data_IF_156566879700
#
_entry.id   IF_156566879700
#
_cell.length_a   1.000
_cell.length_b   1.000
_cell.length_c   1.000
_cell.angle_alpha   90.00
_cell.angle_beta   90.00
_cell.angle_gamma   90.00
#
_symmetry.space_group_name_H-M   'P 1'
#
loop_
_entity.id
_entity.type
_entity.pdbx_description
1 polymer ?
#
# COMPACT_ATOMS: atom_id res chain seq x y z
N UNK A 1 -5.34 -31.32 -71.14
CA UNK A 1 -5.44 -31.66 -69.34
C UNK A 1 -4.27 -31.44 -68.90
N UNK A 2 -4.70 -30.64 -67.87
CA UNK A 2 -3.88 -30.43 -66.61
C UNK A 2 -2.78 -29.57 -66.89
N UNK A 3 -1.84 -28.58 -65.86
CA UNK A 3 -2.39 -27.74 -64.56
C UNK A 3 -1.50 -26.75 -64.02
N UNK A 4 -1.48 -25.72 -63.66
CA UNK A 4 -1.40 -24.28 -63.30
C UNK A 4 -0.50 -24.14 -62.39
N UNK A 5 1.23 -23.33 -62.77
CA UNK A 5 1.83 -23.30 -61.84
C UNK A 5 1.72 -22.61 -60.01
N UNK A 6 2.73 -23.34 -59.42
CA UNK A 6 2.80 -23.03 -58.19
C UNK A 6 4.12 -22.54 -57.55
N UNK A 7 4.49 -21.16 -57.32
CA UNK A 7 6.24 -20.82 -57.13
C UNK A 7 5.54 -20.42 -55.94
N UNK A 8 5.66 -21.06 -54.56
CA UNK A 8 5.96 -21.12 -53.26
C UNK A 8 6.79 -20.23 -52.42
N UNK A 9 6.87 -18.97 -52.24
CA UNK A 9 7.71 -18.19 -51.56
C UNK A 9 7.41 -18.40 -50.47
N UNK A 10 8.69 -18.72 -49.70
CA UNK A 10 8.54 -19.61 -48.13
C UNK A 10 8.35 -17.66 -47.77
N UNK A 11 7.69 -17.44 -47.26
CA UNK A 11 7.31 -16.20 -45.95
C UNK A 11 7.77 -17.44 -44.51
N UNK A 12 8.78 -17.10 -43.68
CA UNK A 12 9.14 -17.36 -42.86
C UNK A 12 8.63 -16.50 -41.97
N UNK A 13 7.37 -16.09 -41.11
CA UNK A 13 7.36 -15.37 -40.20
C UNK A 13 7.74 -15.88 -39.13
N UNK A 14 8.77 -14.81 -39.18
CA UNK A 14 9.47 -14.35 -37.79
C UNK A 14 8.26 -14.37 -36.71
N UNK A 15 7.96 -15.27 -36.04
CA UNK A 15 7.40 -15.05 -34.58
C UNK A 15 8.62 -14.55 -33.70
N UNK A 16 8.96 -13.27 -33.94
CA UNK A 16 9.75 -12.45 -32.71
C UNK A 16 8.78 -12.98 -31.34
N UNK A 17 9.33 -13.90 -30.50
CA UNK A 17 9.11 -14.44 -28.86
C UNK A 17 9.73 -13.27 -28.51
N UNK A 18 8.28 -12.00 -28.05
CA UNK A 18 8.93 -11.36 -26.85
C UNK A 18 9.31 -11.92 -26.20
N UNK A 19 10.61 -11.45 -26.06
CA UNK A 19 12.04 -11.57 -25.03
C UNK A 19 11.46 -10.86 -23.59
N UNK A 20 10.81 -11.67 -22.59
CA UNK A 20 10.79 -10.76 -21.51
C UNK A 20 11.85 -10.16 -20.30
N UNK A 21 11.98 -9.05 -20.48
CA UNK A 21 13.52 -8.18 -20.26
C UNK A 21 13.13 -8.11 -18.88
N UNK A 22 12.59 -8.80 -18.34
CA UNK A 22 12.71 -8.59 -16.86
C UNK A 22 13.96 -9.52 -16.18
N UNK A 23 14.20 -10.53 -17.43
CA UNK A 23 15.31 -11.30 -17.05
C UNK A 23 17.03 -10.86 -17.44
N UNK A 24 17.04 -9.41 -17.79
CA UNK A 24 17.84 -8.62 -18.25
C UNK A 24 18.38 -8.12 -17.05
N UNK A 25 18.07 -7.93 -16.16
CA UNK A 25 18.42 -7.46 -15.26
C UNK A 25 19.01 -8.09 -13.81
N UNK A 26 20.58 -8.35 -13.91
CA UNK A 26 21.41 -9.30 -13.71
C UNK A 26 21.09 -9.45 -11.81
N UNK A 27 20.78 -8.34 -11.19
CA UNK A 27 20.42 -8.22 -9.96
C UNK A 27 18.64 -9.32 -9.60
N UNK A 28 18.56 -9.10 -10.61
CA UNK A 28 16.25 -10.27 -10.34
C UNK A 28 16.89 -11.50 -9.59
N UNK A 29 15.93 -11.80 -8.88
CA UNK A 29 16.15 -12.49 -7.85
C UNK A 29 14.35 -13.23 -7.73
N UNK A 30 13.89 -14.40 -8.43
CA UNK A 30 12.54 -15.09 -9.09
C UNK A 30 12.33 -15.54 -7.80
N UNK A 31 13.12 -15.96 -6.46
CA UNK A 31 12.49 -16.40 -5.27
C UNK A 31 12.79 -15.08 -4.43
N UNK A 32 12.81 -13.84 -4.42
CA UNK A 32 12.49 -12.62 -3.89
C UNK A 32 11.21 -11.78 -4.21
N UNK A 33 10.97 -11.54 -3.22
CA UNK A 33 9.68 -10.65 -3.48
C UNK A 33 9.83 -9.07 -4.15
N UNK A 34 10.91 -9.07 -4.92
CA UNK A 34 11.54 -7.85 -5.27
C UNK A 34 10.80 -8.04 -6.54
N UNK A 35 10.36 -6.66 -7.34
CA UNK A 35 10.64 -6.11 -8.94
C UNK A 35 11.94 -6.45 -9.36
N UNK A 36 11.60 -6.22 -10.58
CA UNK A 36 13.43 -6.15 -11.51
C UNK A 36 13.41 -4.88 -11.41
N UNK A 37 15.35 -4.49 -11.03
CA UNK A 37 15.48 -2.30 -10.69
C UNK A 37 14.98 -2.06 -12.01
N UNK A 38 15.18 -2.71 -13.20
CA UNK A 38 15.26 -2.04 -14.40
C UNK A 38 13.39 -1.59 -15.13
N UNK A 39 12.69 -1.61 -14.35
CA UNK A 39 11.37 -1.13 -14.22
C UNK A 39 10.94 0.46 -14.15
N UNK A 40 11.50 1.51 -15.29
CA UNK A 40 11.37 2.25 -15.09
C UNK A 40 10.24 2.97 -14.85
N UNK A 41 9.92 4.17 -14.07
CA UNK A 41 8.41 5.35 -14.11
C UNK A 41 7.96 4.64 -12.90
N UNK A 42 8.42 3.16 -12.74
CA UNK A 42 7.95 2.71 -10.99
C UNK A 42 8.08 3.45 -9.99
N UNK A 43 7.12 4.39 -8.83
CA UNK A 43 7.72 4.61 -7.78
C UNK A 43 8.28 3.65 -6.70
N UNK A 44 8.98 3.65 -5.74
CA UNK A 44 9.70 2.68 -4.98
C UNK A 44 8.42 1.88 -3.42
N UNK A 45 7.20 2.89 -3.62
CA UNK A 45 6.15 2.44 -3.16
C UNK A 45 5.14 0.74 -3.58
N UNK A 46 5.91 0.92 -5.45
CA UNK A 46 5.58 -0.51 -5.67
C UNK A 46 6.73 -1.43 -6.35
N UNK A 47 7.55 -1.15 -5.40
CA UNK A 47 8.76 -2.22 -5.31
C UNK A 47 8.50 -3.44 -5.14
N UNK A 48 7.49 -4.04 -4.29
CA UNK A 48 7.29 -5.22 -4.36
C UNK A 48 6.37 -6.43 -5.17
N UNK A 49 6.49 -7.09 -5.27
CA UNK A 49 5.68 -8.02 -6.17
C UNK A 49 3.94 -8.52 -5.46
N UNK A 50 2.98 -7.89 -5.99
CA UNK A 50 1.96 -7.84 -5.00
C UNK A 50 0.71 -6.69 -5.83
N UNK A 51 -0.05 -6.98 -5.29
CA UNK A 51 -1.77 -6.11 -5.75
C UNK A 51 -1.71 -4.69 -5.01
N UNK A 52 -1.50 -3.20 -5.37
CA UNK A 52 -2.13 -2.63 -4.59
C UNK A 52 -3.09 -1.37 -5.34
N UNK A 53 -3.66 -1.20 -4.16
CA UNK A 53 -5.48 -0.75 -4.51
C UNK A 53 -5.11 0.61 -4.04
N UNK A 54 -5.57 1.48 -4.75
CA UNK A 54 -5.94 3.11 -5.05
C UNK A 54 -7.36 3.04 -4.14
N UNK A 55 -7.48 3.85 -3.40
CA UNK A 55 -8.24 4.51 -2.43
C UNK A 55 -8.71 5.26 -1.81
N UNK A 56 -9.90 5.59 -0.81
CA UNK A 56 -9.79 6.53 0.13
C UNK A 56 -10.08 5.86 2.16
N UNK A 57 -9.71 6.00 2.74
CA UNK A 57 -9.01 6.17 4.17
C UNK A 57 -10.03 6.76 4.68
N UNK A 58 -10.81 6.33 5.31
CA UNK A 58 -11.85 6.72 6.68
C UNK A 58 -11.23 6.24 7.98
N UNK A 59 -11.07 7.30 8.86
CA UNK A 59 -10.59 7.36 10.03
C UNK A 59 -11.71 7.99 10.65
N UNK A 60 -12.13 7.00 12.20
CA UNK A 60 -13.03 7.26 13.17
C UNK A 60 -12.47 7.19 14.27
N UNK A 61 -12.78 8.30 15.33
CA UNK A 61 -11.99 8.30 16.31
C UNK A 61 -13.12 8.81 17.54
N UNK A 62 -13.56 8.40 18.45
CA UNK A 62 -14.11 8.32 19.65
C UNK A 62 -13.30 8.61 21.00
N UNK A 63 -12.63 9.44 21.52
CA UNK A 63 -12.04 10.10 22.65
C UNK A 63 -12.93 9.55 23.97
N UNK A 64 -11.99 8.63 24.78
CA UNK A 64 -13.12 8.53 25.66
C UNK A 64 -12.46 8.60 27.20
N UNK A 65 -11.12 9.12 27.17
CA UNK A 65 -10.69 9.58 28.07
C UNK A 65 -8.61 10.33 28.35
N UNK A 66 -8.47 10.83 28.82
CA UNK A 66 -7.40 11.62 28.84
C UNK A 66 -5.89 11.06 28.77
N UNK A 67 -4.53 11.18 28.82
CA UNK A 67 -3.95 10.86 28.40
C UNK A 67 -3.25 9.19 29.94
N UNK A 68 -4.14 9.43 30.55
CA UNK A 68 -4.30 8.13 31.58
C UNK A 68 -5.58 7.95 31.73
N UNK A 69 -6.26 6.83 32.46
CA UNK A 69 -7.34 6.05 32.68
C UNK A 69 -8.47 7.30 33.33
N UNK A 70 -7.68 7.89 34.58
CA UNK A 70 -8.16 9.07 35.53
C UNK A 70 -8.42 10.28 34.98
N UNK A 71 -7.70 10.62 33.80
CA UNK A 71 -7.57 12.15 33.04
C UNK A 71 -9.52 11.61 32.43
N UNK A 72 -10.04 12.79 32.14
CA UNK A 72 -10.69 13.03 31.35
C UNK A 72 -10.87 13.88 30.20
N UNK A 73 -11.52 13.18 28.79
CA UNK A 73 -11.19 14.16 27.48
C UNK A 73 -12.04 15.68 27.98
N UNK A 74 -11.24 17.00 27.36
CA UNK A 74 -11.48 17.88 27.56
C UNK A 74 -12.63 18.43 27.08
N UNK A 75 -13.25 19.14 27.33
CA UNK A 75 -14.60 19.64 26.64
C UNK A 75 -14.89 19.93 24.87
N UNK A 76 -14.05 20.31 24.81
CA UNK A 76 -13.98 20.26 23.34
C UNK A 76 -14.14 18.85 22.43
N UNK A 77 -14.01 17.88 23.03
CA UNK A 77 -13.70 16.71 22.33
C UNK A 77 -14.55 15.88 22.73
N UNK A 78 -15.46 16.11 24.45
CA UNK A 78 -16.19 15.10 25.39
C UNK A 78 -17.19 14.87 24.54
N UNK A 79 -17.70 13.55 23.94
CA UNK A 79 -18.63 13.06 23.44
C UNK A 79 -19.02 13.46 22.18
N UNK A 80 -17.40 13.74 21.36
CA UNK A 80 -17.69 14.11 19.94
C UNK A 80 -16.92 12.92 19.23
N UNK A 81 -17.54 12.47 18.04
CA UNK A 81 -16.94 11.69 17.81
C UNK A 81 -16.19 12.22 16.39
N UNK A 82 -15.09 12.25 15.78
CA UNK A 82 -13.94 12.77 14.52
C UNK A 82 -14.24 12.02 13.41
N UNK A 83 -14.76 12.16 12.30
CA UNK A 83 -14.13 11.26 11.04
C UNK A 83 -13.82 12.54 10.02
N UNK A 84 -12.58 11.57 9.27
CA UNK A 84 -11.53 12.20 8.59
C UNK A 84 -11.21 11.25 7.27
N UNK A 85 -11.09 11.96 6.31
CA UNK A 85 -10.59 11.22 5.21
C UNK A 85 -9.53 11.58 4.24
N UNK A 86 -8.89 10.65 3.97
CA UNK A 86 -7.74 10.58 3.16
C UNK A 86 -7.83 9.55 1.68
N UNK A 87 -7.18 10.26 0.60
CA UNK A 87 -6.76 9.19 -0.45
C UNK A 87 -5.35 8.74 0.22
N UNK A 88 -5.53 7.18 -0.42
CA UNK A 88 -4.95 6.24 0.13
C UNK A 88 -4.02 5.03 -0.50
N UNK A 89 -2.94 4.30 -0.15
CA UNK A 89 -3.21 3.22 -1.35
C UNK A 89 -3.05 2.09 0.01
N UNK A 90 -3.52 1.18 -0.60
CA UNK A 90 -3.57 -0.13 0.53
C UNK A 90 -2.24 -0.79 -0.50
N UNK A 91 -1.14 -1.78 -0.10
CA UNK A 91 -0.41 -2.76 -0.40
C UNK A 91 -0.72 -4.12 0.07
N UNK A 92 -0.90 -4.42 -0.79
CA UNK A 92 -0.62 -6.32 -0.22
C UNK A 92 -0.08 -7.21 -0.96
N UNK A 93 1.39 -7.29 -0.59
CA UNK A 93 2.28 -7.94 -0.94
C UNK A 93 2.69 -9.44 -0.69
N UNK A 94 3.63 -10.42 -1.62
CA UNK A 94 4.37 -11.07 -1.58
C UNK A 94 5.33 -11.18 -0.19
N UNK A 95 5.56 -12.02 0.41
CA UNK A 95 6.60 -11.74 1.42
C UNK A 95 7.49 -12.40 0.83
N UNK A 96 8.57 -11.68 1.47
CA UNK A 96 10.40 -11.73 1.05
C UNK A 96 10.85 -12.87 2.02
N UNK A 97 12.49 -13.24 1.74
CA UNK A 97 13.24 -13.36 2.37
C UNK A 97 13.10 -13.23 3.44
N UNK A 98 13.47 -12.11 3.77
CA UNK A 98 13.58 -10.36 4.86
C UNK A 98 12.59 -10.23 5.72
N UNK A 99 11.58 -11.45 5.73
CA UNK A 99 10.06 -11.64 6.29
C UNK A 99 10.41 -12.45 7.55
N UNK A 100 10.63 -12.28 9.06
CA UNK A 100 10.91 -13.24 9.55
C UNK A 100 9.53 -14.41 10.61
N UNK A 101 8.61 -13.44 10.28
CA UNK A 101 7.19 -14.33 10.71
C UNK A 101 6.51 -14.93 9.91
N UNK A 102 5.00 -15.35 10.25
CA UNK A 102 4.32 -16.43 9.78
C UNK A 102 3.24 -15.87 8.87
N UNK A 103 2.81 -14.87 9.18
CA UNK A 103 1.43 -14.40 8.36
C UNK A 103 1.51 -14.30 6.67
N UNK A 104 0.82 -14.67 5.94
CA UNK A 104 0.57 -15.01 4.76
C UNK A 104 1.08 -13.72 3.61
N UNK A 105 1.26 -12.78 4.16
CA UNK A 105 1.02 -11.59 3.09
C UNK A 105 1.78 -10.21 4.11
N UNK A 106 2.48 -9.30 3.00
CA UNK A 106 2.43 -8.22 3.87
C UNK A 106 1.44 -7.12 3.24
N UNK A 107 1.49 -6.37 4.30
CA UNK A 107 -0.33 -5.42 4.54
C UNK A 107 0.49 -4.19 4.82
N UNK A 108 0.38 -2.86 3.97
CA UNK A 108 0.64 -1.71 4.43
C UNK A 108 -0.64 -0.45 3.97
N UNK A 109 -1.41 -0.13 4.45
CA UNK A 109 -2.04 0.93 4.69
C UNK A 109 -0.96 2.48 4.49
N UNK A 110 -1.26 3.35 3.46
CA UNK A 110 -0.57 4.15 3.16
C UNK A 110 -1.17 5.67 2.66
N UNK A 111 -1.42 6.67 3.81
CA UNK A 111 -2.44 7.53 3.51
C UNK A 111 -1.71 8.63 2.90
N UNK A 112 -2.18 9.49 1.81
CA UNK A 112 -1.33 10.83 1.44
C UNK A 112 -1.91 12.17 1.79
N UNK A 113 -1.41 13.26 2.35
CA UNK A 113 -1.51 14.36 2.88
C UNK A 113 -2.14 14.53 1.57
N UNK A 114 -3.49 16.06 1.67
CA UNK A 114 -3.69 16.63 0.63
C UNK A 114 -2.80 17.13 -0.21
N UNK A 115 -2.26 17.29 -1.30
CA UNK A 115 -1.68 18.12 -2.66
C UNK A 115 0.05 17.24 -2.87
N UNK A 116 -0.27 15.88 -2.02
CA UNK A 116 1.33 15.20 -2.18
C UNK A 116 1.60 14.92 -3.35
N UNK A 117 2.66 15.17 -3.87
CA UNK A 117 3.28 14.45 -5.33
C UNK A 117 3.66 12.94 -4.89
N UNK A 118 2.91 12.06 -5.38
CA UNK A 118 3.85 11.03 -5.36
C UNK A 118 4.57 10.81 -6.08
N UNK A 119 4.98 11.24 -7.05
CA UNK A 119 5.74 11.50 -8.23
C UNK A 119 7.37 11.93 -7.72
N UNK A 120 7.30 12.64 -6.67
CA UNK A 120 9.02 13.07 -6.36
C UNK A 120 9.06 12.36 -4.77
N UNK A 121 8.42 11.43 -4.58
CA UNK A 121 8.54 10.74 -3.27
C UNK A 121 10.04 10.01 -3.21
N UNK A 122 10.53 10.24 -2.11
CA UNK A 122 12.04 9.79 -1.95
C UNK A 122 12.36 8.21 -1.86
N UNK A 123 13.70 7.83 -1.71
CA UNK A 123 13.84 6.68 -2.62
C UNK A 123 13.90 5.64 -0.92
N UNK A 124 13.78 4.56 -1.42
CA UNK A 124 13.68 3.27 -0.41
C UNK A 124 13.67 3.80 1.48
N UNK A 125 14.48 3.61 1.85
CA UNK A 125 14.38 3.83 3.71
C UNK A 125 13.74 5.02 3.61
N UNK A 126 14.35 5.80 2.61
CA UNK A 126 13.68 7.10 3.15
C UNK A 126 11.99 7.47 3.43
N UNK A 127 11.29 6.64 2.84
CA UNK A 127 10.05 6.47 2.63
C UNK A 127 9.61 6.43 4.01
N UNK A 128 10.22 6.13 5.43
CA UNK A 128 10.39 5.53 6.50
C UNK A 128 11.09 6.63 7.23
N UNK A 129 11.30 7.89 6.65
CA UNK A 129 11.95 8.65 7.45
C UNK A 129 11.50 9.78 8.36
N UNK A 130 11.94 10.49 9.13
CA UNK A 130 10.89 11.65 9.92
C UNK A 130 11.14 12.56 8.77
N UNK A 131 10.19 13.02 8.58
CA UNK A 131 9.63 14.17 7.51
C UNK A 131 9.36 13.47 6.37
N UNK A 132 9.23 12.60 5.72
CA UNK A 132 8.23 11.81 4.77
C UNK A 132 6.77 12.41 5.19
N UNK A 133 5.90 12.83 4.15
CA UNK A 133 4.62 13.23 4.83
C UNK A 133 3.78 12.12 4.67
N UNK A 134 4.27 11.23 4.19
CA UNK A 134 3.75 9.75 4.00
C UNK A 134 3.10 9.12 5.36
N UNK A 135 2.13 8.59 5.43
CA UNK A 135 1.29 8.07 6.84
C UNK A 135 0.82 6.81 6.61
N UNK A 136 1.39 5.67 7.73
CA UNK A 136 1.44 4.50 7.91
C UNK A 136 0.65 3.76 9.12
N UNK A 137 -0.75 4.19 8.80
CA UNK A 137 -1.77 3.46 9.83
C UNK A 137 -1.57 2.00 10.47
N UNK A 138 -1.43 1.32 8.93
CA UNK A 138 -1.14 -0.27 9.40
C UNK A 138 -0.25 -0.64 8.63
N UNK A 139 0.62 -1.45 9.13
CA UNK A 139 1.91 -2.17 8.94
C UNK A 139 2.14 -3.26 9.42
N UNK A 140 1.82 -4.37 8.88
CA UNK A 140 1.76 -5.80 8.85
C UNK A 140 3.30 -6.40 9.06
N UNK A 141 4.39 -5.62 8.79
CA UNK A 141 5.81 -5.75 8.89
C UNK A 141 6.87 -4.66 8.55
N UNK A 142 7.84 -4.12 8.64
CA UNK A 142 8.29 -2.93 8.39
C UNK A 142 8.68 -3.44 7.16
N UNK A 143 8.92 -1.92 5.94
CA UNK A 143 9.22 -2.46 4.67
C UNK A 143 10.80 -2.56 4.44
N UNK A 144 10.80 -3.50 3.50
CA UNK A 144 12.19 -4.31 3.34
C UNK A 144 12.62 -4.09 2.30
N UNK A 145 13.94 -3.57 1.99
CA UNK A 145 14.35 -3.30 0.44
C UNK A 145 15.87 -4.28 0.35
N UNK A 146 16.19 -4.30 -1.05
CA UNK A 146 16.98 -4.70 -1.97
C UNK A 146 18.69 -4.76 -1.31
N UNK A 147 18.96 -3.91 -1.10
CA UNK A 147 20.47 -3.04 -0.31
C UNK A 147 20.64 -3.93 0.64
N UNK A 148 22.21 -4.29 0.45
CA UNK A 148 23.42 -5.19 0.80
C UNK A 148 23.23 -4.94 2.49
N UNK A 149 22.94 -3.91 2.74
CA UNK A 149 22.87 -3.76 4.48
C UNK A 149 21.54 -4.71 5.31
N UNK A 150 20.53 -4.91 4.80
CA UNK A 150 19.16 -5.45 4.72
C UNK A 150 19.50 -6.76 4.96
N UNK A 151 20.49 -6.98 4.02
CA UNK A 151 20.87 -8.83 4.05
C UNK A 151 21.18 -10.02 5.16
N UNK A 152 21.53 -8.81 6.30
CA UNK A 152 22.10 -9.65 7.84
C UNK A 152 20.67 -9.36 8.79
N UNK A 153 19.41 -8.54 8.29
CA UNK A 153 18.62 -8.26 9.36
C UNK A 153 16.95 -8.88 8.59
N UNK A 154 16.33 -9.73 9.48
CA UNK A 154 14.88 -9.99 9.35
C UNK A 154 14.12 -8.93 10.09
N UNK A 155 12.67 -8.77 9.45
CA UNK A 155 11.84 -8.02 10.28
C UNK A 155 10.67 -8.96 10.84
N UNK A 156 10.31 -8.87 11.95
CA UNK A 156 8.65 -9.44 12.28
C UNK A 156 8.12 -8.98 11.76
N UNK A 157 6.75 -9.65 11.83
CA UNK A 157 5.21 -9.66 11.60
C UNK A 157 4.91 -9.11 13.06
N UNK A 158 4.13 -7.82 12.70
CA UNK A 158 3.69 -7.13 13.80
C UNK A 158 2.17 -7.57 14.54
N UNK A 159 1.44 -8.58 13.05
CA UNK A 159 -0.12 -9.05 13.69
C UNK A 159 0.03 -10.19 13.01
N UNK A 160 -1.00 -11.12 13.79
CA UNK A 160 -1.15 -12.76 13.46
C UNK A 160 -2.23 -12.68 12.84
N UNK A 161 -1.74 -12.58 11.24
CA UNK A 161 -2.37 -12.54 10.09
C UNK A 161 -3.10 -13.84 9.66
N UNK A 162 -4.07 -14.52 9.43
CA UNK A 162 -4.48 -15.55 8.80
C UNK A 162 -5.32 -15.84 7.07
N UNK A 163 -5.06 -16.19 6.28
CA UNK A 163 -5.96 -16.28 4.67
C UNK A 163 -6.23 -17.08 4.68
N UNK A 164 -8.05 -16.84 4.52
CA UNK A 164 -9.15 -17.69 3.73
C UNK A 164 -9.36 -17.68 2.51
N UNK A 165 -9.38 -18.12 1.60
CA UNK A 165 -9.78 -18.13 0.34
C UNK A 165 -11.23 -18.68 0.13
N UNK A 166 -11.74 -17.21 -0.20
CA UNK A 166 -13.09 -17.66 -0.48
C UNK A 166 -14.13 -18.51 -1.76
N UNK A 167 -15.03 -18.68 -1.71
CA UNK A 167 -15.85 -19.40 -2.97
C UNK A 167 -15.76 -18.29 -4.06
N UNK A 168 -15.97 -17.16 -4.33
CA UNK A 168 -16.16 -15.90 -4.86
C UNK A 168 -14.69 -15.62 -5.61
N UNK A 169 -13.83 -16.27 -5.76
CA UNK A 169 -12.04 -16.00 -6.50
C UNK A 169 -11.93 -15.03 -5.29
N UNK A 170 -12.05 -14.94 -4.43
CA UNK A 170 -11.41 -13.70 -3.27
C UNK A 170 -10.73 -13.98 -2.00
N UNK A 171 -9.98 -13.30 -1.54
CA UNK A 171 -9.09 -13.99 -0.30
C UNK A 171 -9.66 -12.78 0.57
N UNK A 172 -9.96 -13.21 2.19
CA UNK A 172 -10.04 -12.28 3.26
C UNK A 172 -8.65 -12.62 4.26
N UNK A 173 -7.97 -11.44 4.85
CA UNK A 173 -7.12 -11.39 5.74
C UNK A 173 -7.56 -11.14 6.84
N UNK A 174 -7.69 -12.26 8.23
CA UNK A 174 -7.95 -11.74 9.33
C UNK A 174 -6.88 -12.07 11.01
N UNK A 175 -6.77 -10.97 11.63
CA UNK A 175 -5.59 -10.96 12.66
C UNK A 175 -5.58 -9.88 13.52
N UNK A 176 -5.05 -9.84 15.03
CA UNK A 176 -4.73 -9.42 16.11
C UNK A 176 -3.50 -8.86 15.94
N UNK A 177 -3.14 -7.94 16.39
CA UNK A 177 -1.70 -7.31 16.62
C UNK A 177 -1.42 -8.35 17.50
N UNK A 178 0.01 -8.77 17.99
CA UNK A 178 0.84 -9.74 18.83
C UNK A 178 1.13 -8.48 19.82
N UNK A 179 0.63 -9.37 21.33
CA UNK A 179 0.83 -8.76 22.57
C UNK A 179 1.99 -8.69 23.13
N UNK A 180 2.79 -9.15 22.34
CA UNK A 180 4.66 -9.48 23.12
C UNK A 180 5.43 -8.26 22.54
N UNK A 181 4.80 -7.70 21.74
CA UNK A 181 5.81 -6.36 21.42
C UNK A 181 6.15 -5.24 22.22
N UNK A 182 6.98 -5.42 22.53
CA UNK A 182 7.95 -4.20 23.30
C UNK A 182 7.43 -3.27 22.74
N UNK A 183 7.08 -1.39 23.38
CA UNK A 183 6.63 -0.36 22.36
C UNK A 183 7.93 -0.22 21.84
N UNK A 184 9.01 -0.40 21.85
CA UNK A 184 10.31 -0.07 20.80
C UNK A 184 10.72 -0.97 20.06
N UNK A 185 9.90 -2.32 19.87
CA UNK A 185 10.42 -3.08 18.92
C UNK A 185 9.64 -3.28 17.47
N UNK A 186 9.54 -1.69 16.97
CA UNK A 186 8.96 -1.49 15.70
C UNK A 186 7.57 -1.14 15.62
N UNK A 187 7.27 -0.28 14.97
CA UNK A 187 5.85 0.28 14.90
C UNK A 187 5.13 -0.07 13.69
N UNK A 188 3.77 -0.98 13.98
CA UNK A 188 2.80 -1.22 13.21
C UNK A 188 2.15 -0.40 12.72
N UNK A 189 2.40 1.19 13.30
CA UNK A 189 1.55 1.73 13.20
C UNK A 189 2.41 3.53 13.57
N UNK A 190 2.76 4.13 12.20
CA UNK A 190 3.70 5.22 12.80
C UNK A 190 3.09 6.63 12.92
N UNK A 191 3.11 7.36 14.12
CA UNK A 191 2.69 8.45 14.27
C UNK A 191 2.33 9.27 13.28
N UNK A 192 0.78 9.90 13.09
CA UNK A 192 -0.11 10.49 11.75
C UNK A 192 -0.15 11.91 12.28
N UNK A 193 -0.14 12.70 11.78
CA UNK A 193 -1.31 14.23 11.67
C UNK A 193 -2.43 14.29 11.23
N UNK A 194 -3.50 14.19 12.42
CA UNK A 194 -4.45 14.70 12.30
C UNK A 194 -5.20 16.22 12.70
N UNK A 195 -6.15 16.63 11.76
CA UNK A 195 -6.68 18.01 11.92
C UNK A 195 -8.11 17.82 12.86
N UNK A 196 -7.58 18.25 14.27
CA UNK A 196 -9.13 18.07 15.29
C UNK A 196 -8.73 19.64 16.20
N UNK A 197 -10.13 19.97 16.41
CA UNK A 197 -10.48 20.79 17.08
C UNK A 197 -9.71 21.23 18.21
N UNK A 198 -9.07 22.26 18.82
CA UNK A 198 -7.87 22.46 20.31
C UNK A 198 -8.47 22.33 21.26
N UNK A 199 -8.13 21.61 22.51
CA UNK A 199 -8.55 21.83 23.64
C UNK A 199 -8.71 22.84 24.51
N UNK A 200 -7.65 24.00 24.23
CA UNK A 200 -7.17 25.03 24.61
C UNK A 200 -7.03 26.01 23.23
N UNK A 201 -7.28 26.65 22.09
CA UNK A 201 -7.07 27.16 21.06
C UNK A 201 -5.88 28.19 21.40
N UNK A 202 -5.70 29.03 22.60
CA UNK A 202 -4.59 30.11 23.03
C UNK A 202 -3.68 29.49 22.88
N UNK A 203 -3.50 27.91 23.26
CA UNK A 203 -2.10 27.21 23.42
C UNK A 203 -1.85 26.57 22.76
N UNK A 204 -2.66 25.92 21.93
CA UNK A 204 -2.70 24.81 21.23
C UNK A 204 -3.20 24.96 19.40
N UNK A 205 -2.81 24.18 18.87
CA UNK A 205 -3.07 24.50 17.40
C UNK A 205 -3.81 23.31 17.01
N UNK A 206 -4.51 23.25 15.95
CA UNK A 206 -5.26 22.75 15.62
C UNK A 206 -4.97 21.01 14.98
N UNK A 207 -3.97 20.67 15.12
CA UNK A 207 -3.36 19.54 14.51
C UNK A 207 -2.98 18.85 15.44
N UNK A 208 -2.97 17.35 15.34
CA UNK A 208 -2.57 16.05 16.79
C UNK A 208 -1.70 15.67 16.04
N UNK A 209 -0.51 15.11 16.51
CA UNK A 209 0.06 13.83 16.69
C UNK A 209 -0.82 12.53 17.17
N UNK A 210 -1.26 11.80 16.02
CA UNK A 210 -1.80 10.30 16.56
C UNK A 210 -1.46 8.93 15.94
N UNK A 211 -1.45 8.37 17.05
CA UNK A 211 -1.29 6.78 16.68
C UNK A 211 -1.89 5.76 17.05
N UNK A 212 -2.15 4.93 16.28
CA UNK A 212 -3.20 3.40 17.10
C UNK A 212 -1.96 2.93 17.88
N UNK A 213 -2.31 2.48 19.51
CA UNK A 213 -1.86 1.77 20.14
C UNK A 213 -1.49 0.75 20.28
N UNK A 214 -0.29 0.28 20.24
CA UNK A 214 0.11 -1.14 19.66
C UNK A 214 -0.05 -2.40 20.68
N UNK A 215 0.46 -1.42 22.12
CA UNK A 215 0.91 -2.55 23.39
C UNK A 215 0.08 -1.94 24.67
N UNK A 216 -0.67 -2.74 25.85
CA UNK A 216 -0.09 -2.17 27.31
C UNK A 216 0.69 -1.61 27.26
N UNK A 217 0.37 0.05 27.96
CA UNK A 217 1.53 0.55 28.57
C UNK A 217 1.16 1.25 29.65
N UNK A 218 2.29 2.09 30.73
CA UNK A 218 1.73 2.19 31.82
C UNK A 218 0.65 3.74 32.30
N UNK A 219 0.57 4.17 30.67
CA UNK A 219 -0.63 5.13 30.48
C UNK A 219 -2.09 4.46 30.21
N UNK A 220 -1.99 3.45 29.66
CA UNK A 220 -3.22 2.38 29.08
C UNK A 220 -3.38 1.19 30.97
N UNK A 221 -2.55 0.92 31.20
CA UNK A 221 -2.56 -0.42 32.01
C UNK A 221 -4.08 -0.33 32.97
N UNK A 222 -4.66 0.57 33.44
CA UNK A 222 -6.15 0.79 34.04
C UNK A 222 -7.00 0.58 33.00
N UNK A 223 -6.84 1.13 31.95
CA UNK A 223 -7.77 0.80 30.88
C UNK A 223 -8.63 -0.30 30.62
N UNK A 224 -9.50 -0.90 31.08
CA UNK A 224 -10.58 -2.41 31.64
C UNK A 224 -10.88 -2.49 30.13
N UNK A 225 -11.05 -1.45 29.09
CA UNK A 225 -11.84 -1.60 28.12
C UNK A 225 -10.38 -1.89 26.64
N UNK A 226 -9.24 -1.41 27.14
CA UNK A 226 -8.38 -1.26 26.55
C UNK A 226 -7.99 -2.26 25.02
N UNK A 227 -7.77 -2.20 23.50
CA UNK A 227 -7.96 -3.33 22.90
C UNK A 227 -7.06 -3.09 21.61
N UNK A 228 -6.34 -4.03 21.75
CA UNK A 228 -5.24 -3.92 20.37
C UNK A 228 -6.06 -3.88 19.08
N UNK A 229 -5.27 -3.63 18.49
CA UNK A 229 -5.69 -3.56 16.98
C UNK A 229 -6.07 -5.01 16.67
N UNK A 230 -6.67 -5.19 15.81
CA UNK A 230 -7.63 -6.21 15.41
C UNK A 230 -7.78 -5.82 13.66
N UNK A 231 -7.28 -6.50 12.61
CA UNK A 231 -7.61 -6.17 10.88
C UNK A 231 -8.09 -7.35 10.26
N UNK A 232 -9.24 -6.50 9.40
CA UNK A 232 -9.76 -7.47 8.43
C UNK A 232 -9.56 -6.83 6.97
N UNK A 233 -9.38 -7.57 6.28
CA UNK A 233 -8.93 -7.43 4.85
C UNK A 233 -9.89 -8.53 4.15
N UNK A 234 -10.76 -7.83 3.23
CA UNK A 234 -11.69 -8.86 1.97
C UNK A 234 -10.83 -8.02 0.69
N UNK A 235 -10.31 -8.72 -0.22
CA UNK A 235 -9.42 -8.22 -1.68
C UNK A 235 -9.81 -9.48 -2.53
N UNK A 236 -10.23 -9.03 -3.78
CA UNK A 236 -9.91 -9.93 -5.11
C UNK A 236 -9.49 -8.73 -6.23
N UNK A 237 -9.60 -9.47 -7.38
CA UNK A 237 -8.44 -8.74 -8.80
C UNK A 237 -8.63 -7.49 -9.41
N UNK A 238 -10.13 -6.68 -8.50
CA UNK A 238 -10.25 -5.81 -8.39
C UNK A 238 -10.57 -4.92 -7.52
N UNK A 239 -10.73 -5.01 -6.17
CA UNK A 239 -10.91 -4.46 -5.22
C UNK A 239 -10.50 -4.96 -3.86
N UNK A 240 -10.32 -3.85 -2.82
CA UNK A 240 -9.42 -4.25 -1.80
C UNK A 240 -10.91 -3.47 -0.53
N UNK A 241 -11.40 -4.03 0.05
CA UNK A 241 -11.66 -3.22 1.79
C UNK A 241 -10.55 -3.93 2.93
N UNK A 242 -10.58 -3.12 3.61
CA UNK A 242 -10.02 -2.91 5.05
C UNK A 242 -10.31 -2.53 5.87
N UNK A 243 -10.81 -3.14 7.05
CA UNK A 243 -11.09 -2.51 8.77
C UNK A 243 -10.19 -3.01 9.75
N UNK A 244 -9.87 -1.80 10.34
CA UNK A 244 -8.80 -2.07 11.35
C UNK A 244 -9.99 -1.17 13.14
N UNK A 245 -9.96 -2.04 13.38
CA UNK A 245 -10.32 -1.47 14.94
C UNK A 245 -9.34 -2.06 16.19
N UNK A 246 -9.60 -1.08 17.23
CA UNK A 246 -8.50 -0.82 17.80
C UNK A 246 -8.42 0.30 18.84
N UNK A 247 -7.52 1.24 19.52
CA UNK A 247 -7.30 2.14 20.57
C UNK A 247 -6.63 3.22 19.81
N UNK A 248 -6.39 4.68 20.42
CA UNK A 248 -5.50 5.64 19.64
C UNK A 248 -5.20 6.20 20.97
N UNK A 249 -3.83 7.10 21.06
CA UNK A 249 -3.42 8.32 21.26
C UNK A 249 -3.22 9.46 20.29
N UNK A 250 -3.95 10.21 21.10
CA UNK A 250 -3.46 11.76 20.11
C UNK A 250 -2.97 12.86 21.44
N UNK A 251 -1.97 13.22 20.59
CA UNK A 251 -1.26 15.00 21.40
C UNK A 251 -1.58 15.96 20.59
N UNK A 252 -2.19 17.04 21.36
CA UNK A 252 -2.20 18.34 20.30
C UNK A 252 -0.67 18.75 20.34
N UNK A 253 -0.28 19.67 18.98
CA UNK A 253 0.72 20.49 19.01
C UNK A 253 0.62 21.96 19.32
N UNK A 254 1.57 22.10 20.84
CA UNK A 254 1.21 23.29 21.46
C UNK A 254 1.97 24.86 20.67
N UNK A 255 1.79 26.31 20.36
CA UNK A 255 1.84 27.26 20.15
C UNK A 255 3.10 27.99 21.14
N UNK A 256 4.28 27.86 20.90
CA UNK A 256 5.40 28.32 21.38
C UNK A 256 5.41 29.57 21.53
N UNK A 257 4.38 30.42 22.39
CA UNK A 257 4.93 31.88 23.21
C UNK A 257 5.41 32.17 24.06
N UNK A 258 5.95 30.65 25.31
CA UNK A 258 6.36 30.72 26.10
C UNK A 258 8.04 30.02 26.32
N UNK A 259 8.54 29.84 24.98
CA UNK A 259 9.62 29.60 24.56
C UNK A 259 10.19 30.14 23.44
N UNK A 260 11.14 31.06 23.48
CA UNK A 260 12.05 31.59 22.19
C UNK A 260 12.11 31.01 21.22
N UNK A 261 11.58 30.17 20.59
CA UNK A 261 12.10 29.41 19.13
C UNK A 261 10.62 28.88 18.13
N UNK A 262 11.28 29.63 17.07
CA UNK A 262 10.49 29.12 15.83
C UNK A 262 10.25 27.73 15.84
N UNK A 263 9.67 27.08 15.92
CA UNK A 263 9.21 25.55 15.55
C UNK A 263 7.73 25.52 15.91
N UNK A 264 6.97 24.72 15.05
CA UNK A 264 6.13 23.97 14.67
C UNK A 264 6.62 22.69 15.62
N UNK A 265 6.42 22.27 17.03
CA UNK A 265 6.69 20.81 16.71
C UNK A 265 6.66 20.27 18.10
N UNK A 266 5.84 20.97 19.43
CA UNK A 266 5.88 20.73 20.65
C UNK A 266 4.82 20.01 21.10
N UNK A 267 4.78 18.58 21.64
CA UNK A 267 3.38 17.71 21.52
C UNK A 267 3.09 17.74 23.53
N UNK A 268 1.79 18.31 23.24
CA UNK A 268 1.47 18.34 25.08
C UNK A 268 0.83 16.68 25.47
N UNK A 269 1.69 16.06 26.19
CA UNK A 269 0.98 14.79 26.77
C UNK A 269 -0.25 15.42 27.87
N UNK A 270 0.04 16.56 28.55
CA UNK A 270 -1.21 16.41 29.35
C UNK A 270 -2.74 16.44 28.95
N UNK A 271 -2.88 17.02 27.68
CA UNK A 271 -3.89 17.27 27.33
C UNK A 271 -4.11 15.89 25.60
N UNK A 272 -3.59 15.03 25.84
CA UNK A 272 -3.65 13.45 24.98
C UNK A 272 -5.08 13.42 25.53
N UNK A 273 -5.55 12.77 24.46
CA UNK A 273 -6.73 12.06 24.10
C UNK A 273 -6.22 10.85 23.90
N UNK A 274 -7.40 9.57 24.57
CA UNK A 274 -6.72 8.26 23.96
C UNK A 274 -8.88 7.93 23.71
N UNK A 275 -9.28 6.58 22.89
CA UNK A 275 -10.54 6.22 22.96
C UNK A 275 -10.06 5.17 21.39
N UNK A 276 -11.45 4.72 21.14
CA UNK A 276 -11.68 3.86 20.14
C UNK A 276 -11.20 4.62 18.84
N UNK A 277 -10.46 3.64 17.91
CA UNK A 277 -10.17 4.23 16.61
C UNK A 277 -10.80 3.02 15.59
N UNK A 278 -11.51 3.30 14.90
CA UNK A 278 -11.88 2.59 13.56
C UNK A 278 -11.15 3.31 12.09
N UNK A 279 -10.33 2.33 11.71
CA UNK A 279 -10.13 2.75 10.22
C UNK A 279 -10.55 1.99 8.96
N UNK A 280 -11.47 2.32 8.10
CA UNK A 280 -11.58 1.37 7.23
C UNK A 280 -11.53 2.48 5.53
N UNK A 281 -10.81 1.51 4.91
CA UNK A 281 -10.40 1.78 3.29
C UNK A 281 -11.14 1.09 2.58
N UNK A 282 -11.21 1.69 1.19
CA UNK A 282 -12.03 1.27 0.29
C UNK A 282 -11.25 1.43 -1.45
N UNK A 283 -10.97 0.53 -1.59
CA UNK A 283 -9.88 0.51 -2.88
C UNK A 283 -10.27 -0.48 -4.31
N UNK A 284 -9.93 0.83 -5.19
CA UNK A 284 -9.80 -0.24 -6.75
C UNK A 284 -8.46 -0.42 -7.02
N UNK A 285 -8.24 -1.82 -7.60
CA UNK A 285 -6.82 -1.83 -8.16
C UNK A 285 -6.06 -1.07 -8.87
N UNK A 286 -5.04 -1.15 -8.60
CA UNK A 286 -4.08 -0.06 -9.76
C UNK A 286 -3.63 -1.11 -10.61
N UNK A 287 -4.27 -1.27 -11.99
CA UNK A 287 -3.76 -2.08 -12.17
C UNK A 287 -3.16 -1.99 -13.22
N UNK A 288 -2.29 -0.53 -13.55
CA UNK A 288 -0.65 -0.26 -14.03
C UNK A 288 0.36 -0.70 -12.82
N UNK A 289 0.17 -0.77 -11.95
CA UNK A 289 1.31 -1.14 -11.39
C UNK A 289 1.40 -1.96 -10.13
N UNK A 290 0.21 -2.92 -10.16
CA UNK A 290 0.13 -4.27 -9.86
C UNK A 290 0.07 -4.98 -10.55
N UNK A 291 0.97 -6.74 -9.96
CA UNK A 291 0.59 -8.38 -10.39
C UNK A 291 -0.58 -8.68 -10.12
N UNK A 292 -0.55 -9.35 -11.19
CA UNK A 292 -2.21 -10.35 -11.27
C UNK A 292 -2.70 -11.28 -10.08
N UNK A 293 -2.90 -11.23 -9.20
CA UNK A 293 -3.82 -12.12 -7.94
C UNK A 293 -3.92 -13.01 -8.50
N UNK A 294 -3.33 -14.49 -8.23
CA UNK A 294 -4.04 -15.77 -8.85
C UNK A 294 -4.95 -16.07 -7.88
N UNK A 295 -5.92 -16.19 -8.26
CA UNK A 295 -7.28 -16.83 -7.36
C UNK A 295 -7.63 -18.04 -7.17
N UNK A 296 -6.94 -18.89 -8.60
CA UNK A 296 -7.16 -20.04 -8.20
C UNK A 296 -5.91 -21.25 -7.55
N UNK A 297 -4.96 -19.90 -6.73
CA UNK A 297 -4.28 -20.32 -5.69
C UNK A 297 -4.75 -20.67 -4.08
N UNK A 298 -4.37 -21.59 -2.97
CA UNK A 298 -5.16 -22.03 -2.34
C UNK A 298 -5.05 -20.35 -1.11
N UNK A 299 -3.97 -19.82 -1.36
CA UNK A 299 -3.18 -18.83 -0.55
C UNK A 299 -3.12 -17.71 -1.54
N UNK A 300 -2.84 -16.43 -1.10
CA UNK A 300 -2.65 -15.38 -1.77
C UNK A 300 -1.18 -15.65 -2.51
N UNK A 301 -1.06 -15.01 -3.97
CA UNK A 301 -0.07 -15.60 -4.36
C UNK A 301 -0.22 -14.71 -5.84
N UNK A 302 0.76 -14.01 -6.63
CA UNK A 302 0.75 -13.37 -8.21
C UNK A 302 1.67 -14.00 -8.71
N UNK A 303 0.84 -13.65 -10.29
CA UNK A 303 1.48 -13.37 -11.32
C UNK A 303 2.31 -12.75 -11.87
N UNK A 304 3.91 -12.58 -11.59
CA UNK A 304 5.01 -11.45 -11.88
C UNK A 304 4.31 -11.19 -13.07
N UNK A 305 3.91 -9.65 -13.69
CA UNK A 305 3.64 -9.20 -14.31
C UNK A 305 3.98 -7.60 -14.96
N UNK A 306 4.27 -7.07 -13.70
CA UNK A 306 4.87 -5.58 -13.44
C UNK A 306 6.12 -5.60 -14.37
N UNK A 307 6.77 -5.12 -15.43
CA UNK A 307 7.94 -4.78 -16.06
C UNK A 307 8.27 -6.31 -16.60
N UNK A 308 7.62 -7.52 -16.58
CA UNK A 308 7.69 -8.54 -17.59
C UNK A 308 7.05 -8.46 -18.70
N UNK A 309 6.13 -7.43 -19.36
CA UNK A 309 5.53 -7.45 -20.91
C UNK A 309 5.05 -8.20 -21.24
N UNK A 310 4.47 -9.23 -20.07
CA UNK A 310 3.73 -10.35 -20.27
C UNK A 310 2.19 -10.02 -19.71
N UNK A 311 1.91 -8.48 -19.46
CA UNK A 311 0.40 -7.80 -19.34
C UNK A 311 0.44 -6.54 -20.00
N UNK A 312 -0.84 -6.45 -21.23
CA UNK A 312 -0.62 -5.35 -21.83
C UNK A 312 -1.22 -4.22 -20.11
N UNK A 313 -2.11 -4.27 -19.13
CA UNK A 313 -2.73 -3.50 -18.48
C UNK A 313 -1.33 -2.37 -17.34
N UNK A 314 -0.10 -3.27 -17.45
CA UNK A 314 1.20 -3.18 -16.34
C UNK A 314 1.77 -2.11 -17.00
N UNK A 315 2.66 -1.66 -16.62
CA UNK A 315 4.08 -0.69 -16.78
C UNK A 315 4.73 -1.63 -17.92
N UNK A 316 4.88 -1.68 -18.81
CA UNK A 316 6.33 -2.35 -19.25
C UNK A 316 7.51 -1.63 -19.55
N UNK A 317 8.72 -2.60 -19.20
CA UNK A 317 10.63 -2.11 -19.38
C UNK A 317 9.97 -0.50 -20.73
N UNK A 318 10.73 0.47 -20.28
CA UNK A 318 10.39 1.59 -21.15
C UNK A 318 11.75 1.10 -22.21
N UNK A 319 12.47 0.37 -22.37
CA UNK A 319 13.63 -0.08 -23.52
C UNK A 319 12.75 -0.14 -25.06
N UNK A 320 11.46 0.20 -25.03
CA UNK A 320 10.80 0.52 -26.28
C UNK A 320 10.39 1.67 -26.47
N UNK A 321 11.15 2.63 -25.95
CA UNK A 321 11.20 4.35 -26.94
C UNK A 321 11.70 3.81 -28.39
N UNK A 322 11.12 3.12 -28.80
CA UNK A 322 11.77 2.48 -30.32
C UNK A 322 11.34 1.67 -31.36
N UNK A 323 9.73 0.95 -31.31
CA UNK A 323 9.32 0.40 -32.59
C UNK A 323 7.50 0.67 -31.62
N UNK A 324 6.70 1.42 -32.28
CA UNK A 324 5.65 1.22 -32.28
C UNK A 324 4.59 0.27 -32.45
N UNK A 325 3.58 0.03 -31.57
CA UNK A 325 2.62 -0.85 -31.46
C UNK A 325 1.53 -0.25 -30.46
N UNK A 326 1.22 0.72 -31.02
CA UNK A 326 -0.51 1.55 -30.67
C UNK A 326 -0.96 0.50 -31.88
N UNK A 327 -2.04 0.07 -31.81
CA UNK A 327 -3.03 -0.50 -32.64
C UNK A 327 -2.83 -2.28 -33.21
N UNK A 328 -2.77 -3.15 -32.22
CA UNK A 328 -3.34 -4.42 -32.76
C UNK A 328 -4.66 -4.94 -31.60
N UNK A 329 -5.54 -3.87 -31.78
CA UNK A 329 -6.97 -4.47 -31.15
C UNK A 329 -8.56 -4.05 -31.93
N UNK A 330 -8.00 -3.22 -33.35
CA UNK A 330 -9.09 -2.56 -34.38
C UNK A 330 -9.04 -2.84 -35.28
N UNK A 331 -8.56 -4.24 -35.58
CA UNK A 331 -8.80 -4.71 -37.48
C UNK A 331 -9.48 -6.16 -37.04
N UNK A 332 -9.87 -6.20 -36.60
CA UNK A 332 -11.02 -7.71 -36.59
C UNK A 332 -12.56 -7.45 -36.75
N UNK A 333 -13.14 -6.39 -37.08
CA UNK A 333 -13.96 -5.83 -37.68
C UNK A 333 -14.10 -4.63 -38.89
N UNK A 334 -13.89 -4.86 -39.90
CA UNK A 334 -13.58 -4.34 -41.41
C UNK A 334 -13.49 -5.76 -42.48
N UNK A 335 -13.82 -6.36 -42.61
CA UNK A 335 -14.01 -7.08 -43.87
C UNK A 335 -15.51 -7.40 -44.42
N UNK A 336 -15.52 -6.05 -45.53
CA UNK A 336 -16.34 -6.73 -46.55
C UNK A 336 -15.80 -5.62 -47.37
N UNK A 337 -15.47 -5.82 -48.65
CA UNK A 337 -15.67 -4.70 -50.04
C UNK A 337 -14.31 -4.31 -50.31
N UNK A 338 -13.55 -4.59 -51.53
CA UNK A 338 -13.21 -4.43 -53.26
C UNK A 338 -13.27 -5.37 -53.85
N UNK A 339 -14.14 -5.69 -54.82
CA UNK A 339 -13.97 -7.09 -55.81
C UNK A 339 -14.62 -5.90 -56.74
N UNK A 340 -13.39 -5.83 -58.18
CA UNK A 340 -13.56 -5.46 -59.12
C UNK A 340 -13.09 -3.69 -58.84
N UNK A 341 -12.22 -3.54 -60.66
CA UNK A 341 -12.28 -2.81 -61.86
C UNK A 341 -11.01 -2.65 -62.78
N UNK A 342 -10.71 -3.47 -63.28
CA UNK A 342 -10.12 -3.69 -64.91
C UNK A 342 -8.81 -2.78 -65.09
N UNK A 343 -7.88 -3.24 -65.52
CA UNK A 343 -7.26 -2.59 -66.93
C UNK A 343 -7.61 -3.53 -68.10
N UNK A 344 -7.91 -3.06 -68.56
CA UNK A 344 -7.37 -3.18 -70.37
C UNK A 344 -6.77 -1.92 -70.68
N UNK A 345 -5.58 -2.50 -71.50
CA UNK A 345 -5.04 -2.06 -72.33
C UNK A 345 -3.93 -2.88 -72.95
#
# INVERSE_FOLDING_TARGET
MRYIWGWASRIYLLILVSTVLAKDDPDYNPSSNFRPNNVTGLNQLYAWVGSYYNGTTEIELNPTIGYTPNLTVCPTHKKRTTILKWNSLLAITQRGTYNSGIDPVNLWLIMFPPNQNISAMPYESQLLNEGTPLMFPVMSSLLTWKQKKQENATVPDYFNVTATRNPNSSFTLSGGMYNSLHPFDGDASWPFTLDMPACNTSQQYGNWSTQVLQSRWWNTKDWSEFVLPNVTVDFDTRTANLTLDGDFLASPYIRLNNSGYPATGTISTEDALQGAIQIRFRGVVDAYNSDILNVNSTAPAWLRTVGFGNNSLNIANSSNRGSGLRSTLWSALVVPFIVVVIVYV
#
